data_IF_712922045728
#
_entry.id   IF_712922045728
#
_cell.length_a   1.000
_cell.length_b   1.000
_cell.length_c   1.000
_cell.angle_alpha   90.00
_cell.angle_beta   90.00
_cell.angle_gamma   90.00
#
_symmetry.space_group_name_H-M   'P 1'
#
loop_
_entity.id
_entity.type
_entity.pdbx_description
1 polymer ?
#
# COMPACT_ATOMS: atom_id res chain seq x y z
N UNK A 1 -4.61 -30.26 9.35
CA UNK A 1 -3.46 -30.51 8.39
C UNK A 1 -3.61 -30.44 7.13
N UNK A 2 -4.41 -31.54 6.79
CA UNK A 2 -4.89 -32.26 5.40
C UNK A 2 -5.33 -30.96 4.46
N UNK A 3 -5.34 -30.22 4.94
CA UNK A 3 -6.32 -29.02 4.81
C UNK A 3 -5.03 -27.79 3.60
N UNK A 4 -3.73 -27.77 4.57
CA UNK A 4 -3.06 -26.92 4.92
C UNK A 4 -1.97 -27.68 3.33
N UNK A 5 -1.75 -28.60 3.34
CA UNK A 5 -1.23 -29.44 2.30
C UNK A 5 -1.35 -29.15 0.99
N UNK A 6 -2.45 -29.60 0.80
CA UNK A 6 -3.98 -29.55 -0.16
C UNK A 6 -3.45 -27.75 -0.68
N UNK A 7 -3.64 -26.93 0.11
CA UNK A 7 -3.49 -25.31 -0.43
C UNK A 7 -2.23 -25.26 -0.56
N UNK A 8 -1.07 -26.04 -0.05
CA UNK A 8 0.67 -25.21 -0.17
C UNK A 8 0.48 -25.92 -1.97
N UNK A 9 -0.09 -27.38 -1.84
CA UNK A 9 0.59 -28.14 -3.49
C UNK A 9 -0.78 -27.15 -4.32
N UNK A 10 -1.35 -26.87 -4.05
CA UNK A 10 -1.95 -25.99 -5.30
C UNK A 10 -1.07 -24.76 -5.76
N UNK A 11 -0.66 -24.60 -4.41
CA UNK A 11 0.25 -22.64 -4.82
C UNK A 11 0.82 -22.75 -5.34
N UNK A 12 1.98 -24.24 -5.00
CA UNK A 12 3.18 -24.59 -5.69
C UNK A 12 3.07 -25.33 -7.38
N UNK A 13 2.08 -25.58 -7.64
CA UNK A 13 1.45 -25.88 -8.75
C UNK A 13 1.26 -24.80 -9.60
N UNK A 14 0.90 -23.44 -8.94
CA UNK A 14 -0.28 -22.90 -9.58
C UNK A 14 1.47 -21.22 -9.74
N UNK A 15 2.48 -22.06 -9.00
CA UNK A 15 3.60 -20.89 -9.16
C UNK A 15 4.30 -21.70 -10.11
N UNK A 16 4.45 -22.75 -10.72
CA UNK A 16 5.11 -23.45 -11.79
C UNK A 16 4.66 -23.35 -13.17
N UNK A 17 3.15 -22.80 -12.90
CA UNK A 17 2.22 -22.84 -13.95
C UNK A 17 2.95 -21.16 -14.59
N UNK A 18 2.59 -20.62 -13.39
CA UNK A 18 2.60 -18.80 -14.01
C UNK A 18 4.21 -18.59 -14.15
N UNK A 19 5.50 -19.02 -13.51
CA UNK A 19 6.73 -19.05 -14.30
C UNK A 19 6.65 -20.19 -15.38
N UNK A 20 6.49 -21.07 -15.71
CA UNK A 20 6.36 -21.89 -16.96
C UNK A 20 5.77 -20.51 -18.04
N UNK A 21 4.65 -20.10 -18.12
CA UNK A 21 4.41 -18.68 -18.81
C UNK A 21 4.75 -17.90 -19.14
N UNK A 22 5.29 -17.09 -18.34
CA UNK A 22 6.66 -16.02 -18.33
C UNK A 22 7.49 -16.11 -19.39
N UNK A 23 8.14 -17.94 -19.06
CA UNK A 23 9.37 -18.10 -19.67
C UNK A 23 8.91 -18.15 -21.35
N UNK A 24 7.61 -18.27 -21.66
CA UNK A 24 7.54 -18.82 -22.77
C UNK A 24 6.53 -17.78 -23.77
N UNK A 25 6.28 -16.34 -22.71
CA UNK A 25 6.03 -15.70 -23.38
C UNK A 25 6.95 -14.41 -24.30
N UNK A 26 6.56 -13.98 -25.24
CA UNK A 26 7.42 -13.46 -26.23
C UNK A 26 6.84 -12.11 -25.83
N UNK A 27 5.98 -11.54 -26.05
CA UNK A 27 5.12 -10.10 -26.06
C UNK A 27 5.29 -9.90 -24.47
N UNK A 28 6.38 -7.97 -24.89
CA UNK A 28 6.85 -7.77 -23.55
C UNK A 28 5.56 -7.44 -22.38
N UNK A 29 4.81 -6.97 -23.63
CA UNK A 29 3.58 -6.89 -22.37
C UNK A 29 2.99 -7.88 -21.54
N UNK A 30 2.36 -8.93 -21.98
CA UNK A 30 1.85 -9.72 -21.39
C UNK A 30 2.65 -10.33 -20.83
N UNK A 31 3.83 -10.37 -21.11
CA UNK A 31 5.34 -11.11 -20.30
C UNK A 31 4.87 -9.93 -18.54
N UNK A 32 4.56 -8.57 -18.90
CA UNK A 32 4.33 -8.18 -17.35
C UNK A 32 3.12 -8.32 -17.04
N UNK A 33 1.97 -8.69 -17.85
CA UNK A 33 1.02 -9.00 -16.77
C UNK A 33 1.40 -10.34 -16.07
N UNK A 34 2.06 -11.27 -16.91
CA UNK A 34 2.42 -12.40 -16.20
C UNK A 34 3.22 -12.32 -14.84
N UNK A 35 4.18 -11.37 -14.85
CA UNK A 35 4.97 -11.19 -13.61
C UNK A 35 4.42 -10.15 -12.37
N UNK A 36 2.99 -10.16 -12.70
CA UNK A 36 2.24 -9.14 -11.76
C UNK A 36 1.39 -10.71 -11.24
N UNK A 37 0.94 -11.19 -12.40
CA UNK A 37 0.50 -13.18 -11.77
C UNK A 37 1.47 -13.61 -10.99
N UNK A 38 2.41 -13.74 -11.28
CA UNK A 38 3.53 -14.94 -10.39
C UNK A 38 3.86 -14.09 -9.17
N UNK A 39 4.09 -12.44 -9.26
CA UNK A 39 3.63 -11.91 -7.81
C UNK A 39 2.80 -12.44 -6.60
N UNK A 40 1.43 -12.38 -7.10
CA UNK A 40 0.32 -12.74 -6.72
C UNK A 40 0.19 -13.80 -6.12
N UNK A 41 1.05 -15.12 -6.71
CA UNK A 41 0.91 -16.40 -6.83
C UNK A 41 1.78 -16.32 -5.17
N UNK A 42 3.71 -15.14 -5.49
CA UNK A 42 4.06 -15.70 -5.05
C UNK A 42 4.30 -15.26 -3.22
N UNK A 43 2.94 -14.25 -3.52
CA UNK A 43 2.05 -13.02 -1.95
C UNK A 43 1.65 -14.55 -1.07
N UNK A 44 1.33 -14.96 -2.33
CA UNK A 44 0.50 -16.24 -1.82
C UNK A 44 1.04 -17.82 -0.72
N UNK A 45 1.97 -18.06 -1.26
CA UNK A 45 3.25 -18.54 -0.41
C UNK A 45 3.46 -17.60 0.31
N UNK A 46 3.50 -16.30 0.94
CA UNK A 46 4.44 -15.69 2.14
C UNK A 46 2.67 -15.38 2.97
N UNK A 47 1.44 -15.70 1.95
CA UNK A 47 0.27 -15.66 3.32
C UNK A 47 0.17 -17.06 4.11
N UNK A 48 0.78 -18.33 3.33
CA UNK A 48 0.57 -19.38 4.35
C UNK A 48 1.74 -19.70 4.80
N UNK A 49 3.00 -18.53 4.74
CA UNK A 49 3.23 -18.41 6.84
C UNK A 49 2.65 -18.58 7.73
N UNK A 50 1.29 -17.96 7.15
CA UNK A 50 0.43 -17.51 8.54
C UNK A 50 1.23 -16.93 9.59
N UNK A 51 1.96 -15.86 9.87
CA UNK A 51 2.81 -14.68 10.73
C UNK A 51 2.63 -13.36 10.65
N UNK A 52 2.85 -12.71 12.00
CA UNK A 52 2.72 -11.19 11.20
C UNK A 52 3.96 -10.32 10.56
N UNK A 53 4.79 -11.16 10.33
CA UNK A 53 5.67 -10.76 9.18
C UNK A 53 5.24 -10.72 7.86
N UNK A 54 4.56 -12.13 7.87
CA UNK A 54 4.14 -12.34 6.26
C UNK A 54 3.16 -11.62 5.96
N UNK A 55 2.10 -11.11 7.34
CA UNK A 55 1.47 -10.04 7.04
C UNK A 55 1.69 -8.43 6.58
N UNK A 56 3.29 -8.05 7.01
CA UNK A 56 3.88 -7.37 6.96
C UNK A 56 4.32 -6.75 5.33
N UNK A 57 4.86 -8.07 4.96
CA UNK A 57 5.11 -8.42 3.39
C UNK A 57 4.53 -8.06 2.43
N UNK A 58 2.94 -8.46 3.11
CA UNK A 58 2.10 -8.83 1.43
C UNK A 58 1.31 -7.31 1.13
N UNK A 59 1.07 -6.60 2.30
CA UNK A 59 0.51 -5.57 2.11
C UNK A 59 1.74 -4.60 1.08
N UNK A 60 2.80 -4.46 1.32
CA UNK A 60 3.98 -3.89 0.07
C UNK A 60 4.17 -4.43 -1.08
N UNK A 61 3.75 -5.93 -0.90
CA UNK A 61 3.92 -6.14 -2.59
C UNK A 61 2.74 -6.05 -3.29
N UNK A 62 1.52 -6.19 -2.81
CA UNK A 62 0.34 -5.86 -3.26
C UNK A 62 -0.23 -4.10 -3.93
N UNK A 63 0.78 -3.75 -2.96
CA UNK A 63 0.74 -2.07 -3.45
C UNK A 63 1.90 -2.15 -4.54
N UNK A 64 2.77 -2.38 -4.77
CA UNK A 64 3.90 -2.78 -5.71
C UNK A 64 2.68 -3.15 -6.91
N UNK A 65 2.28 -4.50 -6.89
CA UNK A 65 1.68 -5.24 -8.31
C UNK A 65 0.22 -4.42 -8.58
N UNK A 66 -0.32 -3.55 -7.59
CA UNK A 66 -1.12 -2.57 -7.95
C UNK A 66 -0.64 -1.32 -8.73
N UNK A 67 0.40 -0.73 -8.41
CA UNK A 67 0.88 0.79 -9.07
C UNK A 67 1.77 -0.01 -10.42
N UNK A 68 2.14 -1.21 -10.22
CA UNK A 68 2.48 -2.15 -11.86
C UNK A 68 1.36 -1.81 -13.02
N UNK A 69 0.50 -2.49 -12.04
CA UNK A 69 -1.17 -2.78 -13.28
C UNK A 69 -1.46 -1.40 -13.51
N UNK A 70 -1.44 -0.20 -12.94
CA UNK A 70 -2.35 0.99 -13.21
C UNK A 70 -1.05 1.61 -14.00
N UNK A 71 0.32 1.67 -14.33
CA UNK A 71 1.43 1.99 -15.16
C UNK A 71 1.08 0.91 -16.72
N UNK A 72 0.89 -0.40 -16.26
CA UNK A 72 0.11 -1.10 -17.68
C UNK A 72 -0.50 -0.77 -18.42
N UNK A 73 -1.85 -0.23 -17.36
CA UNK A 73 -3.18 0.42 -17.75
C UNK A 73 -2.77 1.60 -19.17
N UNK A 74 -2.08 2.55 -18.49
CA UNK A 74 -1.67 3.86 -18.75
C UNK A 74 -0.81 2.98 -20.06
N UNK A 75 0.10 2.45 -20.10
CA UNK A 75 0.97 1.93 -21.45
C UNK A 75 -0.16 1.15 -22.29
N UNK A 76 -1.04 0.64 -22.13
CA UNK A 76 -2.23 -0.13 -22.97
C UNK A 76 -3.24 0.84 -23.44
N UNK A 77 -3.34 2.27 -22.63
CA UNK A 77 -4.88 3.09 -23.30
C UNK A 77 -3.86 3.66 -24.26
N UNK A 78 -2.79 4.13 -24.21
CA UNK A 78 -1.66 4.76 -25.02
C UNK A 78 -1.44 3.65 -26.25
N UNK A 79 -1.63 2.39 -25.98
CA UNK A 79 -0.65 1.34 -27.23
C UNK A 79 -2.01 1.67 -28.57
N UNK A 80 -3.36 1.72 -27.73
CA UNK A 80 -4.69 1.36 -28.66
C UNK A 80 -5.33 2.79 -28.85
N UNK A 81 -4.67 3.54 -28.73
CA UNK A 81 -5.20 5.22 -28.92
C UNK A 81 -6.01 5.85 -28.42
N UNK A 82 -6.64 4.85 -27.62
CA UNK A 82 -7.48 5.44 -26.16
C UNK A 82 -6.89 6.60 -25.35
N UNK A 83 -7.62 7.94 -25.85
CA UNK A 83 -7.29 8.92 -24.63
C UNK A 83 -8.55 9.44 -23.84
N UNK A 84 -8.48 8.72 -23.26
CA UNK A 84 -9.80 9.04 -21.78
C UNK A 84 -8.51 8.91 -20.69
N UNK A 85 -8.37 10.74 -20.25
CA UNK A 85 -7.94 10.83 -18.90
C UNK A 85 -9.55 11.03 -18.21
N UNK A 86 -9.89 10.53 -17.24
CA UNK A 86 -11.02 10.87 -16.70
C UNK A 86 -10.66 12.35 -15.71
N UNK A 87 -11.83 13.33 -16.64
CA UNK A 87 -11.50 14.59 -15.68
C UNK A 87 -11.86 15.24 -14.49
N UNK A 88 -12.11 13.79 -13.36
CA UNK A 88 -12.00 14.04 -12.32
C UNK A 88 -11.62 12.36 -11.82
N UNK A 89 -10.31 12.62 -11.14
CA UNK A 89 -10.04 11.29 -10.07
C UNK A 89 -10.75 11.74 -9.14
N UNK A 90 -11.25 10.10 -8.51
CA UNK A 90 -11.93 10.13 -7.62
C UNK A 90 -12.65 11.21 -7.17
N UNK A 91 -13.88 11.18 -7.25
CA UNK A 91 -15.02 11.93 -6.17
C UNK A 91 -16.18 10.78 -5.73
N UNK A 92 -15.87 10.55 -4.40
CA UNK A 92 -16.67 9.54 -3.74
C UNK A 92 -17.38 10.36 -2.84
N UNK A 93 -18.65 10.75 -2.85
CA UNK A 93 -19.88 11.34 -1.97
C UNK A 93 -19.39 10.99 -0.59
N UNK A 94 -19.39 9.87 -0.10
CA UNK A 94 -18.50 10.00 0.98
C UNK A 94 -17.44 10.91 2.24
N UNK A 95 -16.93 10.97 1.07
CA UNK A 95 -15.47 11.97 1.20
C UNK A 95 -15.74 13.68 1.63
N UNK A 96 -17.27 14.00 0.63
CA UNK A 96 -18.09 15.71 1.40
C UNK A 96 -18.92 14.78 2.37
N UNK A 97 -19.82 14.08 2.70
CA UNK A 97 -20.89 13.95 3.10
C UNK A 97 -20.32 13.17 4.68
N UNK A 98 -19.49 12.03 5.01
CA UNK A 98 -19.12 11.85 6.48
C UNK A 98 -17.82 11.28 6.14
N UNK A 99 -16.82 12.13 5.98
CA UNK A 99 -15.25 11.52 5.85
C UNK A 99 -15.24 11.24 7.41
N UNK A 100 -14.97 11.98 8.47
CA UNK A 100 -14.74 11.84 9.78
C UNK A 100 -15.66 10.39 10.61
N UNK A 101 -16.69 10.44 10.37
CA UNK A 101 -17.42 9.21 10.72
C UNK A 101 -16.60 7.64 10.14
N UNK A 102 -16.70 7.78 8.98
CA UNK A 102 -15.91 6.65 8.23
C UNK A 102 -14.05 6.50 8.87
N UNK A 103 -13.28 7.33 8.79
CA UNK A 103 -12.34 7.56 9.43
C UNK A 103 -12.45 6.69 11.03
N UNK A 104 -13.46 7.60 11.60
CA UNK A 104 -13.02 6.80 13.53
C UNK A 104 -13.62 5.40 13.14
N UNK A 105 -15.01 4.58 12.42
CA UNK A 105 -14.96 3.56 12.32
C UNK A 105 -13.67 2.90 12.00
N UNK A 106 -12.61 3.46 10.79
CA UNK A 106 -11.75 2.41 10.86
C UNK A 106 -10.33 2.31 11.75
N UNK A 107 -10.44 3.61 12.44
CA UNK A 107 -9.80 3.28 13.75
C UNK A 107 -9.88 2.56 14.46
N UNK A 108 -10.95 2.90 15.26
CA UNK A 108 -11.55 1.33 15.96
C UNK A 108 -11.63 0.25 15.95
N UNK A 109 -11.99 -0.19 14.53
CA UNK A 109 -12.03 -1.16 14.16
C UNK A 109 -10.69 -2.15 14.13
N UNK A 110 -9.34 -0.86 13.56
CA UNK A 110 -8.15 -1.34 13.33
C UNK A 110 -7.56 -1.60 15.25
N UNK A 111 -7.97 -0.91 16.32
CA UNK A 111 -7.88 -0.83 17.09
C UNK A 111 -7.85 -2.50 17.72
N UNK A 112 -9.28 -2.55 17.26
CA UNK A 112 -10.14 -3.79 18.02
C UNK A 112 -9.32 -4.97 16.94
N UNK A 113 -9.06 -5.50 15.90
CA UNK A 113 -8.40 -5.97 14.73
C UNK A 113 -7.17 -6.74 15.54
N UNK A 114 -6.35 -5.52 16.13
CA UNK A 114 -5.22 -6.10 16.59
C UNK A 114 -3.59 -6.54 15.80
N UNK A 115 -2.94 -6.45 16.36
CA UNK A 115 -1.40 -6.52 15.38
C UNK A 115 -1.73 -5.91 13.92
N UNK A 116 -0.37 -6.28 13.19
CA UNK A 116 -0.36 -5.69 12.28
C UNK A 116 -1.25 -4.96 11.22
N UNK A 117 -2.41 -6.23 11.02
CA UNK A 117 -3.60 -5.63 10.08
C UNK A 117 -4.41 -4.15 10.98
N UNK A 118 -4.47 -4.67 11.97
CA UNK A 118 -5.47 -3.47 12.91
C UNK A 118 -4.17 -2.33 12.77
N UNK A 119 -3.57 -2.55 13.02
CA UNK A 119 -2.16 -1.31 12.77
C UNK A 119 -2.66 -0.61 11.35
N UNK A 120 -2.39 -1.30 10.07
CA UNK A 120 -2.92 -0.82 8.91
C UNK A 120 -3.71 -0.31 8.56
N UNK A 121 -5.03 -0.87 8.83
CA UNK A 121 -6.86 -0.43 9.15
C UNK A 121 -6.86 0.78 9.85
N UNK A 122 -5.90 1.09 11.04
CA UNK A 122 -6.21 2.29 11.76
C UNK A 122 -5.47 3.72 10.81
N UNK A 123 -4.23 3.38 10.57
CA UNK A 123 -3.63 4.20 9.95
C UNK A 123 -4.09 4.48 8.25
N UNK A 124 -4.92 3.66 7.71
CA UNK A 124 -5.73 3.89 6.67
C UNK A 124 -6.92 4.80 6.95
N UNK A 125 -7.50 4.87 8.35
CA UNK A 125 -8.80 5.29 8.69
C UNK A 125 -8.32 7.13 9.05
N UNK A 126 -7.32 6.85 9.47
CA UNK A 126 -6.28 8.43 9.80
C UNK A 126 -5.84 9.06 8.94
N UNK A 127 -5.13 8.03 7.62
CA UNK A 127 -4.77 8.93 5.99
C UNK A 127 -6.06 9.00 5.72
N UNK A 128 -7.28 8.68 5.67
CA UNK A 128 -8.03 8.92 4.98
C UNK A 128 -8.88 10.15 5.48
N UNK A 129 -9.12 10.71 6.91
CA UNK A 129 -9.70 11.64 7.37
C UNK A 129 -8.55 12.55 7.17
N UNK A 130 -7.27 12.94 7.13
CA UNK A 130 -6.34 13.79 6.65
C UNK A 130 -6.47 14.48 4.79
N UNK A 131 -6.85 12.99 4.31
CA UNK A 131 -6.93 13.52 2.96
C UNK A 131 -8.43 13.95 2.54
N UNK A 132 -9.34 13.89 3.06
CA UNK A 132 -10.57 14.75 3.06
C UNK A 132 -10.60 15.97 3.77
N UNK A 133 -9.90 16.32 4.60
CA UNK A 133 -9.68 17.77 5.31
C UNK A 133 -8.98 18.31 4.71
N UNK A 134 -8.25 18.34 3.75
CA UNK A 134 -7.71 19.40 2.83
C UNK A 134 -6.54 20.41 4.36
N UNK A 135 -4.95 20.69 4.27
CA UNK A 135 -4.53 21.32 4.82
C UNK A 135 -4.01 22.48 4.26
N UNK A 136 -4.42 23.41 3.87
CA UNK A 136 -3.99 24.76 3.65
C UNK A 136 -2.60 25.00 4.56
N UNK A 137 -1.45 25.69 3.38
CA UNK A 137 -0.48 26.50 4.28
C UNK A 137 0.29 25.46 5.24
N UNK A 138 1.50 24.85 4.49
CA UNK A 138 2.87 24.92 4.34
C UNK A 138 3.25 23.85 3.72
N UNK A 139 3.42 23.91 2.43
CA UNK A 139 4.61 22.73 1.16
C UNK A 139 5.60 22.50 1.74
N UNK A 140 6.38 23.77 2.27
CA UNK A 140 7.35 23.43 3.05
C UNK A 140 8.03 22.66 4.11
N UNK A 141 6.97 23.07 5.05
CA UNK A 141 6.87 22.04 6.12
C UNK A 141 6.38 20.52 6.47
N UNK A 142 5.35 20.72 5.24
CA UNK A 142 5.23 19.08 4.56
C UNK A 142 6.24 18.08 4.38
N UNK A 143 6.81 18.96 3.55
CA UNK A 143 8.37 18.21 2.53
C UNK A 143 9.32 18.28 3.46
N UNK A 144 9.79 19.19 4.67
CA UNK A 144 10.62 18.94 5.96
C UNK A 144 10.08 18.27 6.38
N UNK A 145 8.54 17.65 6.92
CA UNK A 145 8.40 16.45 7.77
C UNK A 145 8.66 15.14 7.05
N UNK A 146 8.13 14.92 6.28
CA UNK A 146 8.33 13.84 5.26
C UNK A 146 10.02 13.57 4.71
N UNK A 147 11.03 14.37 5.01
CA UNK A 147 12.74 14.29 5.15
C UNK A 147 12.90 13.80 6.64
N UNK A 148 12.33 14.40 7.63
CA UNK A 148 12.77 13.58 9.10
C UNK A 148 11.85 12.42 9.31
N UNK A 149 10.74 11.87 8.42
CA UNK A 149 10.04 10.71 8.45
C UNK A 149 10.93 9.80 7.88
N UNK A 150 11.72 10.01 6.44
CA UNK A 150 12.28 9.21 6.31
C UNK A 150 13.59 8.60 6.85
N UNK A 151 14.57 9.48 7.24
CA UNK A 151 15.96 9.49 8.85
C UNK A 151 15.10 8.55 9.75
N UNK A 152 13.98 9.36 10.44
CA UNK A 152 13.50 8.14 11.43
C UNK A 152 12.78 6.67 11.26
N UNK A 153 12.61 6.31 9.86
CA UNK A 153 12.23 5.31 8.98
C UNK A 153 13.69 4.37 9.45
N UNK A 154 14.64 4.75 8.66
CA UNK A 154 15.95 4.21 8.65
C UNK A 154 16.70 3.57 9.78
N UNK A 155 16.50 5.28 10.75
CA UNK A 155 17.36 4.72 12.27
C UNK A 155 16.02 4.05 12.74
N UNK A 156 14.85 3.42 12.36
CA UNK A 156 14.42 2.51 13.32
C UNK A 156 14.75 1.18 12.65
N UNK A 157 15.14 1.20 11.20
CA UNK A 157 15.39 -0.20 10.65
C UNK A 157 16.89 -0.48 11.49
N UNK A 158 17.90 0.09 11.71
CA UNK A 158 19.43 0.18 12.39
C UNK A 158 19.03 -0.47 13.85
N UNK A 159 17.81 0.35 14.41
CA UNK A 159 17.92 -0.49 16.03
C UNK A 159 17.22 -1.40 15.90
N UNK A 160 16.34 -2.21 14.50
CA UNK A 160 15.78 -3.33 15.25
C UNK A 160 17.08 -4.41 14.24
N UNK A 161 18.35 -3.91 13.69
CA UNK A 161 19.04 -4.87 13.77
C UNK A 161 20.02 -4.90 14.39
N UNK A 162 20.55 -4.10 15.01
CA UNK A 162 21.63 -3.81 16.01
C UNK A 162 21.24 -3.60 17.43
N UNK A 163 20.05 -3.81 17.41
CA UNK A 163 19.84 -3.83 19.07
C UNK A 163 18.15 -4.55 19.16
N UNK A 164 17.95 -5.89 18.60
CA UNK A 164 16.47 -6.50 18.86
C UNK A 164 15.89 -6.20 19.77
N UNK A 165 16.33 -6.00 21.37
CA UNK A 165 15.99 -5.78 22.67
C UNK A 165 14.75 -4.64 22.49
N UNK A 166 15.25 -3.52 21.57
CA UNK A 166 14.37 -2.28 21.18
C UNK A 166 13.75 -2.60 19.87
N UNK A 167 12.96 -3.56 19.40
CA UNK A 167 12.50 -4.19 19.02
C UNK A 167 10.78 -3.44 18.27
N UNK A 168 10.33 -3.26 19.17
CA UNK A 168 8.92 -2.75 19.45
C UNK A 168 9.04 -1.20 19.49
N UNK A 169 9.93 -0.69 20.03
CA UNK A 169 10.72 0.84 20.11
C UNK A 169 11.05 1.22 18.37
N UNK A 170 11.64 0.20 17.92
CA UNK A 170 12.21 0.21 16.41
C UNK A 170 10.85 0.15 15.67
N UNK A 171 9.67 -0.39 15.45
CA UNK A 171 8.73 -0.56 14.94
C UNK A 171 7.57 0.52 14.94
N UNK A 172 7.31 1.03 16.70
CA UNK A 172 6.51 1.96 16.67
C UNK A 172 7.34 3.29 16.30
N UNK A 173 8.35 3.45 15.92
CA UNK A 173 9.14 4.53 15.22
C UNK A 173 9.06 4.31 13.76
N UNK A 174 9.38 3.27 13.03
CA UNK A 174 9.09 2.95 11.70
C UNK A 174 7.79 3.08 11.26
N UNK A 175 6.55 2.31 12.34
CA UNK A 175 5.29 2.52 11.68
C UNK A 175 4.76 4.10 11.73
N UNK A 176 5.57 5.01 12.86
CA UNK A 176 5.08 6.27 12.76
C UNK A 176 5.71 7.20 11.66
N UNK A 177 6.76 6.77 11.11
CA UNK A 177 7.53 7.42 10.34
C UNK A 177 6.73 7.39 9.32
N UNK A 178 6.80 5.88 8.41
CA UNK A 178 6.04 5.86 7.24
C UNK A 178 4.50 6.71 7.51
N UNK A 179 3.82 6.49 8.84
CA UNK A 179 2.37 7.18 8.66
C UNK A 179 2.60 8.58 8.15
N UNK A 180 3.41 9.51 9.11
CA UNK A 180 4.16 10.67 8.46
C UNK A 180 4.17 11.19 7.40
N UNK A 181 5.14 10.09 6.76
CA UNK A 181 5.71 10.52 5.13
C UNK A 181 4.60 10.17 4.25
N UNK A 182 3.25 9.32 4.14
CA UNK A 182 2.47 9.41 3.50
C UNK A 182 1.42 10.16 3.63
N UNK A 183 0.98 10.71 5.03
CA UNK A 183 0.29 11.47 5.29
C UNK A 183 0.56 12.91 4.61
N UNK A 184 1.93 13.22 5.02
CA UNK A 184 2.43 14.36 3.89
C UNK A 184 1.94 14.46 2.63
N UNK A 185 2.36 13.19 1.78
CA UNK A 185 1.93 13.05 0.52
C UNK A 185 0.37 13.22 0.57
N UNK A 186 -0.75 12.75 0.80
CA UNK A 186 -1.86 12.73 1.21
C UNK A 186 -2.71 13.99 1.43
N UNK A 187 -2.36 14.73 2.41
CA UNK A 187 -2.20 16.54 2.37
C UNK A 187 -2.21 16.95 0.90
N UNK A 188 -0.95 16.69 0.18
CA UNK A 188 -0.83 17.51 -0.98
C UNK A 188 -2.20 17.01 -2.12
N UNK A 189 -2.10 15.78 -1.98
CA UNK A 189 -3.06 15.43 -2.89
C UNK A 189 -4.67 15.54 -2.64
N UNK A 190 -5.00 16.02 -1.33
CA UNK A 190 -5.95 16.36 -0.46
C UNK A 190 -6.27 18.39 -1.33
N UNK A 191 -5.28 18.82 -1.44
CA UNK A 191 -5.14 20.79 -1.72
C UNK A 191 -5.58 20.09 -2.76
N UNK A 192 -4.68 19.37 -3.42
CA UNK A 192 -5.12 19.72 -5.57
C UNK A 192 -5.90 18.67 -5.51
N UNK A 193 -7.17 18.60 -4.62
CA UNK A 193 -8.19 18.50 -5.61
C UNK A 193 -9.59 19.55 -5.16
N UNK A 194 -8.95 21.01 -5.53
CA UNK A 194 -9.72 22.09 -5.27
C UNK A 194 -10.01 22.60 -3.52
N UNK A 195 -8.85 23.15 -3.03
CA UNK A 195 -8.87 24.19 -2.10
C UNK A 195 -9.71 25.36 -2.75
N UNK A 196 -11.00 25.70 -1.86
CA UNK A 196 -11.91 27.18 -2.23
C UNK A 196 -10.60 28.08 -2.41
N UNK A 197 -9.94 28.53 -3.72
CA UNK A 197 -9.69 29.36 -3.86
C UNK A 197 -9.12 30.04 -5.22
N UNK A 198 -9.21 29.19 -6.55
CA UNK A 198 -9.49 29.33 -7.96
C UNK A 198 -10.60 29.38 -8.23
#
# INVERSE_FOLDING_TARGET
MTSYWIVLTIVLIATAIAFSALLRENDDLHRLLLTDLAEIVGLTIIALVATDLAEALILPGLVVGISELMALSEVYLVKEGLKQAPERLMHLEIMDSAPAILAAVLVVYGIILSGFSGGAVAGTGLLFWFFCKGHDEAFALIETASGYAWVLWIAAFFIFMIAPSYWLFAVMVAGGAILLKVMAKMALVGTMRGGKHV
#
